data_IF_103290524276
#
_entry.id   IF_103290524276
#
_cell.length_a   1.000
_cell.length_b   1.000
_cell.length_c   1.000
_cell.angle_alpha   90.00
_cell.angle_beta   90.00
_cell.angle_gamma   90.00
#
_symmetry.space_group_name_H-M   'P 1'
#
loop_
_entity.id
_entity.type
_entity.pdbx_description
1 polymer ?
#
# COMPACT_ATOMS: atom_id res chain seq x y z
N UNK A 1 -31.84 -26.88 46.09
CA UNK A 1 -30.42 -26.74 45.71
C UNK A 1 -30.26 -25.75 44.76
N UNK A 2 -29.73 -24.91 44.61
CA UNK A 2 -29.81 -23.73 44.18
C UNK A 2 -28.32 -23.55 43.21
N UNK A 3 -27.85 -23.92 42.15
CA UNK A 3 -26.93 -23.71 40.99
C UNK A 3 -26.53 -22.24 41.05
N UNK A 4 -25.92 -21.91 41.28
CA UNK A 4 -25.46 -20.33 40.75
C UNK A 4 -24.57 -20.22 39.38
N UNK A 5 -25.31 -19.57 38.21
CA UNK A 5 -24.61 -19.87 37.17
C UNK A 5 -23.07 -18.85 37.40
N UNK A 6 -22.45 -19.79 36.75
CA UNK A 6 -20.62 -18.71 36.68
C UNK A 6 -20.85 -18.07 35.52
N UNK A 7 -20.87 -16.23 35.96
CA UNK A 7 -20.81 -15.63 35.20
C UNK A 7 -19.17 -15.32 34.74
N UNK A 8 -19.13 -16.22 33.26
CA UNK A 8 -17.83 -16.04 32.34
C UNK A 8 -17.95 -14.25 32.17
N UNK A 9 -17.43 -13.46 33.31
CA UNK A 9 -16.41 -12.00 32.47
C UNK A 9 -16.03 -12.26 31.26
N UNK A 10 -16.59 -12.02 30.54
CA UNK A 10 -15.87 -11.90 28.71
C UNK A 10 -14.64 -10.59 29.27
N UNK A 11 -13.94 -10.84 29.44
CA UNK A 11 -12.72 -9.82 29.68
C UNK A 11 -12.09 -9.28 28.11
N UNK A 12 -12.89 -8.02 27.68
CA UNK A 12 -12.32 -7.37 26.24
C UNK A 12 -10.88 -6.93 26.79
N UNK A 13 -10.04 -7.70 26.42
CA UNK A 13 -8.73 -7.63 26.65
C UNK A 13 -8.20 -6.02 25.45
N UNK A 14 -8.56 -4.84 26.38
CA UNK A 14 -8.11 -3.68 25.74
C UNK A 14 -6.32 -3.53 25.65
N UNK A 15 -6.01 -4.33 24.85
CA UNK A 15 -4.02 -4.09 24.31
C UNK A 15 -4.64 -2.74 23.37
N UNK A 16 -4.04 -1.88 23.73
CA UNK A 16 -3.97 -0.91 22.43
C UNK A 16 -2.40 -1.18 21.73
N UNK A 17 -3.55 -1.58 19.99
CA UNK A 17 -2.39 -2.23 19.29
C UNK A 17 -1.82 -0.64 18.87
N UNK A 18 -0.32 -0.25 19.04
CA UNK A 18 0.30 0.74 19.25
C UNK A 18 1.02 1.31 17.51
N UNK A 19 0.74 0.39 16.64
CA UNK A 19 1.14 1.08 15.44
C UNK A 19 0.34 2.58 15.21
N UNK A 20 1.88 3.30 14.91
CA UNK A 20 1.21 4.75 14.88
C UNK A 20 1.11 4.92 13.53
N UNK A 21 0.17 6.26 12.94
CA UNK A 21 -0.25 6.20 11.79
C UNK A 21 1.21 6.24 10.77
N UNK A 22 2.04 6.95 10.94
CA UNK A 22 3.20 6.65 10.32
C UNK A 22 3.51 5.13 9.74
N UNK A 23 3.91 4.35 10.73
CA UNK A 23 3.78 2.73 10.52
C UNK A 23 2.89 2.05 9.60
N UNK A 24 1.71 2.36 9.70
CA UNK A 24 0.65 2.22 8.91
C UNK A 24 0.50 2.50 7.56
N UNK A 25 0.93 4.22 7.44
CA UNK A 25 1.09 4.45 5.85
C UNK A 25 2.53 3.95 5.22
N UNK A 26 3.70 3.57 5.79
CA UNK A 26 4.97 2.76 5.52
C UNK A 26 4.99 1.46 5.03
N UNK A 27 3.56 0.41 6.01
CA UNK A 27 3.23 -0.74 5.49
C UNK A 27 2.91 -0.51 3.99
N UNK A 28 1.65 0.24 3.96
CA UNK A 28 0.78 0.79 2.84
C UNK A 28 1.41 0.98 1.34
N UNK A 29 2.42 1.78 1.90
CA UNK A 29 3.51 2.51 0.48
C UNK A 29 4.33 1.23 0.43
N UNK A 30 5.01 0.41 1.39
CA UNK A 30 5.68 -0.57 0.92
C UNK A 30 4.94 -1.89 0.06
N UNK A 31 3.95 -1.99 0.73
CA UNK A 31 3.26 -2.84 0.02
C UNK A 31 2.86 -2.62 -1.33
N UNK A 32 2.16 -1.35 -2.10
CA UNK A 32 2.48 -0.74 -3.26
C UNK A 32 3.67 -1.12 -4.28
N UNK A 33 4.99 -0.92 -3.17
CA UNK A 33 6.76 -1.33 -3.89
C UNK A 33 7.38 -2.39 -4.07
N UNK A 34 6.41 -3.44 -3.18
CA UNK A 34 6.34 -4.95 -3.57
C UNK A 34 5.95 -6.15 -4.38
N UNK A 35 5.37 -5.45 -4.89
CA UNK A 35 4.80 -6.09 -6.51
C UNK A 35 4.01 -7.33 -5.72
N UNK A 36 3.32 -7.68 -4.54
CA UNK A 36 2.49 -8.41 -4.47
C UNK A 36 1.51 -8.20 -4.65
N UNK A 37 0.47 -9.23 -5.10
CA UNK A 37 -0.88 -9.01 -5.52
C UNK A 37 -2.04 -8.76 -4.51
N UNK A 38 -1.96 -9.15 -3.66
CA UNK A 38 -2.59 -9.19 -2.52
C UNK A 38 -1.99 -8.88 -0.88
N UNK A 39 -2.84 -8.23 -0.33
CA UNK A 39 -2.49 -6.95 0.72
C UNK A 39 -2.09 -8.13 2.12
N UNK A 40 -3.11 -9.05 1.91
CA UNK A 40 -3.01 -10.24 3.22
C UNK A 40 -2.12 -10.54 2.83
N UNK A 41 -2.05 -11.22 1.66
CA UNK A 41 -0.63 -12.45 1.47
C UNK A 41 1.04 -11.59 2.07
N UNK A 42 0.82 -10.00 1.57
CA UNK A 42 1.69 -9.31 2.08
C UNK A 42 1.72 -9.14 3.36
N UNK A 43 1.13 -8.96 4.10
CA UNK A 43 0.67 -8.96 5.63
C UNK A 43 1.33 -9.70 6.70
N UNK A 44 0.88 -11.16 6.20
CA UNK A 44 0.89 -12.06 7.04
C UNK A 44 1.73 -12.55 6.97
N UNK A 45 2.54 -12.97 5.49
CA UNK A 45 4.05 -13.87 5.27
C UNK A 45 4.97 -13.12 5.19
N UNK A 46 5.05 -11.47 4.70
CA UNK A 46 6.06 -10.81 4.81
C UNK A 46 6.33 -9.89 6.17
N UNK A 47 5.78 -9.13 6.10
CA UNK A 47 5.41 -8.06 7.22
C UNK A 47 5.21 -8.74 8.59
N UNK A 48 4.58 -10.11 8.98
CA UNK A 48 4.20 -10.38 10.41
C UNK A 48 5.30 -11.26 10.21
N UNK A 49 6.29 -11.94 9.35
CA UNK A 49 6.97 -13.00 9.50
C UNK A 49 8.73 -12.23 9.53
N UNK A 50 8.53 -11.38 8.95
CA UNK A 50 10.32 -10.81 8.40
C UNK A 50 10.17 -9.07 8.94
N UNK A 51 9.44 -8.35 8.97
CA UNK A 51 9.49 -6.77 9.78
C UNK A 51 8.95 -7.12 11.20
N UNK A 52 8.75 -8.18 12.04
CA UNK A 52 8.25 -8.19 13.68
C UNK A 52 9.21 -7.25 14.53
N UNK A 53 10.13 -6.66 14.32
CA UNK A 53 11.20 -6.29 15.26
C UNK A 53 11.11 -4.62 14.18
N UNK A 54 10.92 -4.40 12.95
CA UNK A 54 10.79 -2.88 12.27
C UNK A 54 9.33 -2.23 12.99
N UNK A 55 8.28 -2.88 13.28
CA UNK A 55 6.89 -2.84 13.72
C UNK A 55 6.63 -3.04 15.52
N UNK A 56 6.33 -1.73 15.97
CA UNK A 56 5.94 -2.11 17.23
C UNK A 56 4.47 -3.09 17.28
N UNK A 57 4.82 -4.29 18.07
CA UNK A 57 3.43 -4.71 18.19
C UNK A 57 2.29 -5.08 17.22
N UNK A 58 2.61 -6.07 16.03
CA UNK A 58 1.96 -6.22 14.75
C UNK A 58 0.68 -6.58 15.60
N UNK A 59 -1.10 -5.64 14.72
CA UNK A 59 -1.90 -5.92 14.70
C UNK A 59 -2.55 -7.19 13.91
N UNK A 60 -3.47 -7.61 14.32
CA UNK A 60 -4.58 -8.69 13.70
C UNK A 60 -4.63 -7.87 11.77
N UNK A 61 -4.70 -8.92 11.30
CA UNK A 61 -4.87 -8.25 9.92
C UNK A 61 -6.59 -7.75 9.66
N UNK A 62 -7.41 -8.02 10.31
CA UNK A 62 -8.69 -7.54 10.74
C UNK A 62 -8.60 -6.07 11.30
N UNK A 63 -7.34 -5.58 12.13
CA UNK A 63 -7.47 -4.53 12.47
C UNK A 63 -6.49 -3.78 11.91
N UNK A 64 -5.39 -3.93 11.29
CA UNK A 64 -4.32 -3.66 10.21
C UNK A 64 -5.41 -2.87 9.16
N UNK A 65 -6.69 -4.05 8.79
CA UNK A 65 -7.44 -3.13 7.79
C UNK A 65 -8.43 -1.97 8.54
N UNK A 66 -9.15 -1.96 9.10
CA UNK A 66 -9.55 -0.51 9.45
C UNK A 66 -8.77 0.27 9.99
N UNK A 67 -7.20 0.16 10.29
CA UNK A 67 -6.15 1.37 10.39
C UNK A 67 -5.64 1.93 8.90
N UNK A 68 -5.77 0.69 8.00
CA UNK A 68 -5.45 1.23 6.61
C UNK A 68 -6.13 2.43 6.33
N UNK A 69 -8.13 2.44 6.52
CA UNK A 69 -8.98 3.03 5.79
C UNK A 69 -9.16 4.29 6.62
N UNK A 70 -8.12 4.17 7.92
CA UNK A 70 -8.44 5.55 8.74
C UNK A 70 -7.08 6.54 8.05
N UNK A 71 -5.86 5.69 7.53
CA UNK A 71 -4.51 6.52 7.36
C UNK A 71 -4.78 7.10 5.55
N UNK A 72 -6.02 6.62 4.89
CA UNK A 72 -6.03 6.86 3.91
C UNK A 72 -6.04 8.34 3.25
N UNK A 73 -6.71 8.93 3.91
CA UNK A 73 -6.95 10.97 4.16
C UNK A 73 -5.58 11.38 4.17
N UNK A 74 -4.75 11.07 5.59
CA UNK A 74 -3.26 11.84 5.52
C UNK A 74 -2.43 11.13 4.85
N UNK A 75 -2.53 9.83 4.19
CA UNK A 75 -1.85 9.38 3.14
C UNK A 75 -1.70 10.46 1.87
N UNK A 76 -3.15 10.67 1.48
CA UNK A 76 -3.59 11.39 0.25
C UNK A 76 -2.96 12.84 0.24
N UNK A 77 -3.15 13.21 1.98
CA UNK A 77 -2.65 14.76 1.92
C UNK A 77 -1.46 14.83 1.99
N UNK A 78 -0.47 13.65 2.44
CA UNK A 78 1.03 13.32 2.58
C UNK A 78 1.77 13.49 1.17
N UNK A 79 0.81 12.90 0.52
CA UNK A 79 1.44 12.32 -0.91
C UNK A 79 1.30 13.64 -2.03
N UNK A 80 -0.01 14.26 -1.81
CA UNK A 80 -0.03 15.57 -2.68
C UNK A 80 0.66 16.55 -2.40
N UNK A 81 0.98 16.60 -0.57
CA UNK A 81 1.91 17.74 -0.25
C UNK A 81 3.35 17.49 -0.79
N UNK A 82 3.92 16.40 -0.75
CA UNK A 82 5.25 15.89 -1.55
C UNK A 82 5.31 16.31 -2.97
N UNK A 83 4.02 16.01 -3.56
CA UNK A 83 4.10 15.98 -5.16
C UNK A 83 5.02 17.30 -5.67
N UNK A 84 5.59 17.04 -6.38
CA UNK A 84 6.61 18.62 -7.11
C UNK A 84 4.79 19.19 -7.89
N UNK A 85 5.46 20.52 -7.98
CA UNK A 85 4.74 21.15 -9.61
C UNK A 85 5.06 20.79 -10.10
N UNK A 86 4.34 20.19 -11.36
CA UNK A 86 4.78 19.44 -12.31
C UNK A 86 4.22 20.82 -13.30
N UNK A 87 5.62 21.16 -14.07
CA UNK A 87 5.75 22.39 -14.86
C UNK A 87 5.54 22.13 -15.72
N UNK A 88 3.87 21.59 -16.61
CA UNK A 88 3.46 21.61 -17.64
C UNK A 88 3.75 20.17 -18.41
N UNK A 89 5.09 19.40 -18.23
CA UNK A 89 5.63 18.36 -19.08
C UNK A 89 5.62 17.46 -18.00
N UNK A 90 4.92 16.66 -17.71
CA UNK A 90 5.23 14.82 -17.67
C UNK A 90 6.08 14.23 -18.26
N UNK A 91 7.31 13.98 -18.26
CA UNK A 91 7.83 13.19 -18.57
C UNK A 91 7.36 11.89 -17.99
N UNK A 92 7.04 10.99 -18.51
CA UNK A 92 6.95 9.27 -17.89
C UNK A 92 8.36 8.96 -18.94
N UNK A 93 9.14 8.61 -17.78
CA UNK A 93 10.34 7.68 -18.43
C UNK A 93 10.06 6.02 -18.63
N UNK A 94 9.06 5.75 -20.34
CA UNK A 94 9.16 4.48 -20.26
C UNK A 94 10.38 3.76 -20.60
N UNK A 95 10.54 3.15 -20.39
CA UNK A 95 11.71 2.38 -20.88
C UNK A 95 11.38 1.69 -21.97
N UNK A 96 12.41 1.49 -22.77
CA UNK A 96 11.77 1.01 -24.47
C UNK A 96 11.28 -0.26 -23.88
N UNK A 97 10.20 -0.59 -25.00
CA UNK A 97 9.34 -1.47 -25.16
C UNK A 97 10.04 -2.00 -26.34
N UNK A 98 10.31 -3.26 -25.89
CA UNK A 98 11.57 -4.10 -26.74
C UNK A 98 10.55 -5.06 -27.79
N UNK A 99 8.95 -4.02 -27.57
CA UNK A 99 8.40 -5.13 -29.06
C UNK A 99 8.31 -5.25 -30.26
N UNK A 100 8.71 -4.00 -30.71
CA UNK A 100 8.57 -3.58 -31.77
C UNK A 100 10.16 -3.32 -32.71
N UNK A 101 10.31 -4.70 -33.55
CA UNK A 101 11.71 -4.33 -34.27
C UNK A 101 11.91 -3.26 -34.69
N UNK A 102 12.94 -2.41 -34.70
CA UNK A 102 13.23 -0.68 -34.97
C UNK A 102 12.81 -0.97 -36.39
N UNK A 103 13.15 -2.08 -37.51
CA UNK A 103 12.51 -2.18 -38.90
C UNK A 103 10.96 -1.75 -39.16
N UNK A 104 10.55 -1.98 -38.09
CA UNK A 104 8.75 -1.84 -38.40
C UNK A 104 8.90 -0.23 -38.41
N UNK A 105 9.58 0.79 -37.30
CA UNK A 105 9.05 1.99 -37.41
C UNK A 105 8.92 2.40 -38.64
N UNK A 106 9.84 2.29 -39.97
CA UNK A 106 10.01 3.31 -41.05
C UNK A 106 8.59 2.80 -41.70
N UNK A 107 7.82 1.71 -41.30
CA UNK A 107 6.03 1.13 -41.46
C UNK A 107 5.10 2.11 -41.42
N UNK A 108 5.26 2.45 -40.08
CA UNK A 108 4.45 3.34 -39.06
C UNK A 108 3.91 4.46 -39.72
N UNK A 109 2.77 5.15 -40.87
CA UNK A 109 2.66 6.04 -41.43
C UNK A 109 1.77 6.94 -40.31
N UNK A 110 1.64 6.44 -38.84
CA UNK A 110 0.46 7.09 -37.85
C UNK A 110 0.90 8.48 -37.98
N UNK A 111 2.14 8.96 -37.54
CA UNK A 111 2.89 9.91 -37.23
C UNK A 111 3.69 10.89 -38.69
N UNK A 112 2.73 10.50 -39.51
CA UNK A 112 3.39 11.43 -40.78
C UNK A 112 3.09 13.01 -41.25
N UNK A 113 2.06 13.08 -39.85
CA UNK A 113 1.69 14.37 -40.28
C UNK A 113 1.30 15.48 -38.97
N UNK A 114 2.57 15.95 -38.79
CA UNK A 114 3.26 16.95 -37.60
C UNK A 114 4.37 17.05 -38.69
N UNK A 115 4.26 18.39 -39.50
CA UNK A 115 4.95 19.39 -40.05
C UNK A 115 4.67 20.71 -39.75
N UNK A 116 5.62 21.29 -38.88
CA UNK A 116 5.70 22.69 -38.43
C UNK A 116 6.29 23.66 -39.87
#
# INVERSE_FOLDING_TARGET
MVKTPHFFRYQKRNKLSRLSVSEVMTIVIAFHQSGYRGFKTYYIHFICRYLTNEFLELVSYTKMLKLMQAVLVPLCSYLSHRKERSTGIACVDSSKLQVCHNLGILRHQVFKSTKN
#
